data_IF_754373651205
#
_entry.id   IF_754373651205
#
_cell.length_a   1.000
_cell.length_b   1.000
_cell.length_c   1.000
_cell.angle_alpha   90.00
_cell.angle_beta   90.00
_cell.angle_gamma   90.00
#
_symmetry.space_group_name_H-M   'P 1'
#
loop_
_entity.id
_entity.type
_entity.pdbx_description
1 polymer ?
#
# COMPACT_ATOMS: atom_id res chain seq x y z
N UNK A 1 -58.60 -4.17 19.12
CA UNK A 1 -57.86 -4.96 18.57
C UNK A 1 -56.53 -4.07 18.29
N UNK A 2 -55.97 -2.97 18.57
CA UNK A 2 -54.66 -2.60 18.14
C UNK A 2 -53.36 -3.02 18.11
N UNK A 3 -53.12 -4.12 17.12
CA UNK A 3 -51.39 -4.38 16.77
C UNK A 3 -50.37 -3.49 17.15
N UNK A 4 -49.22 -3.22 18.11
CA UNK A 4 -47.99 -2.67 18.21
C UNK A 4 -47.41 -3.49 16.88
N UNK A 5 -46.48 -2.52 15.94
CA UNK A 5 -45.32 -2.88 15.15
C UNK A 5 -44.62 -2.33 15.62
N UNK A 6 -43.76 -3.60 16.47
CA UNK A 6 -42.19 -2.95 16.82
C UNK A 6 -41.37 -3.24 15.84
N UNK A 7 -40.89 -1.50 15.77
CA UNK A 7 -39.60 -1.43 14.54
C UNK A 7 -38.49 -1.56 15.43
N UNK A 8 -37.37 -2.99 15.26
CA UNK A 8 -36.30 -3.58 15.74
C UNK A 8 -35.10 -2.91 15.02
N UNK A 9 -34.40 -1.69 15.20
CA UNK A 9 -33.46 -1.02 14.60
C UNK A 9 -32.57 -1.86 14.69
N UNK A 10 -31.86 -2.43 13.54
CA UNK A 10 -30.55 -3.12 14.16
C UNK A 10 -29.50 -2.37 13.71
N UNK A 11 -28.96 -2.00 14.76
CA UNK A 11 -27.48 -1.15 14.40
C UNK A 11 -26.46 -1.85 13.91
N UNK A 12 -26.27 -1.73 12.89
CA UNK A 12 -25.21 -2.52 11.92
C UNK A 12 -23.80 -1.73 12.80
N UNK A 13 -23.49 -2.32 13.96
CA UNK A 13 -22.03 -2.73 14.89
C UNK A 13 -20.80 -2.36 13.29
N UNK A 14 -20.61 -1.75 12.29
CA UNK A 14 -19.51 -1.77 11.70
C UNK A 14 -17.72 -1.75 12.96
N UNK A 15 -17.28 -3.52 12.87
CA UNK A 15 -16.19 -3.23 13.79
C UNK A 15 -15.10 -3.39 12.95
N UNK A 16 -14.81 -1.52 13.04
CA UNK A 16 -13.42 -1.26 12.48
C UNK A 16 -12.59 -2.17 13.63
N UNK A 17 -11.89 -3.56 12.50
CA UNK A 17 -11.23 -4.24 12.91
C UNK A 17 -9.59 -3.96 12.70
N UNK A 18 -9.70 -2.51 13.92
CA UNK A 18 -8.00 -2.32 13.96
C UNK A 18 -7.95 -3.93 15.23
N UNK A 19 -6.85 -4.92 14.87
CA UNK A 19 -6.80 -5.67 15.75
C UNK A 19 -6.04 -5.09 16.70
N UNK A 20 -6.88 -5.18 17.68
CA UNK A 20 -6.43 -4.70 19.30
C UNK A 20 -5.11 -5.34 19.69
N UNK A 21 -3.53 -4.53 19.75
CA UNK A 21 -2.34 -5.55 20.27
C UNK A 21 -2.88 -6.19 21.57
N UNK A 22 -2.17 -7.52 21.77
CA UNK A 22 -2.66 -8.19 22.92
C UNK A 22 -1.88 -7.05 23.64
N UNK A 23 -1.83 -6.92 25.04
CA UNK A 23 -1.00 -6.25 25.87
C UNK A 23 0.18 -6.96 26.68
N UNK A 24 0.10 -8.41 25.94
CA UNK A 24 1.65 -9.04 26.51
C UNK A 24 2.38 -9.23 24.81
N UNK A 25 2.12 -8.59 23.67
CA UNK A 25 2.60 -8.34 22.33
C UNK A 25 3.03 -7.12 22.44
N UNK A 26 2.69 -6.28 23.15
CA UNK A 26 3.24 -5.12 22.44
C UNK A 26 4.48 -4.41 23.90
N UNK A 27 5.30 -3.39 23.23
CA UNK A 27 6.81 -2.89 23.38
C UNK A 27 6.27 -2.14 25.08
N UNK A 28 7.43 -1.30 25.18
CA UNK A 28 7.00 -0.22 26.42
C UNK A 28 6.24 0.88 26.10
N UNK A 29 6.21 1.22 24.39
CA UNK A 29 5.48 1.97 23.52
C UNK A 29 4.36 1.79 23.10
N UNK A 30 3.34 0.99 23.56
CA UNK A 30 2.36 -0.24 23.42
C UNK A 30 1.72 -0.28 22.04
N UNK A 31 3.48 -0.79 21.13
CA UNK A 31 3.21 -1.37 19.38
C UNK A 31 3.60 -2.51 19.81
N UNK A 32 3.33 -3.25 18.85
CA UNK A 32 3.61 -4.57 18.26
C UNK A 32 5.18 -4.93 18.22
N UNK A 33 5.88 -5.16 19.26
CA UNK A 33 7.42 -5.60 19.41
C UNK A 33 7.83 -6.77 18.66
N UNK A 34 9.21 -6.09 17.66
CA UNK A 34 9.46 -7.15 16.99
C UNK A 34 11.15 -7.03 17.43
N UNK A 35 11.81 -8.70 17.94
CA UNK A 35 12.95 -8.72 18.74
C UNK A 35 13.47 -9.41 17.54
N UNK A 36 14.72 -8.70 16.54
CA UNK A 36 15.57 -9.70 15.67
C UNK A 36 16.65 -9.81 17.06
N UNK A 37 17.21 -11.70 16.44
CA UNK A 37 18.28 -12.20 17.22
C UNK A 37 18.90 -12.53 15.89
N UNK A 38 19.89 -11.97 15.90
CA UNK A 38 21.19 -12.42 15.03
C UNK A 38 22.62 -12.64 15.46
N UNK A 39 23.55 -13.87 14.92
CA UNK A 39 24.31 -13.50 15.40
C UNK A 39 25.83 -12.28 14.66
N UNK A 40 26.54 -12.36 15.20
CA UNK A 40 27.63 -11.11 14.62
C UNK A 40 28.08 -11.70 13.24
N UNK A 41 28.00 -13.02 13.07
CA UNK A 41 28.67 -13.39 11.34
C UNK A 41 27.19 -13.22 10.19
N UNK A 42 26.36 -13.69 10.93
CA UNK A 42 24.94 -13.31 9.90
C UNK A 42 24.70 -11.92 9.73
N UNK A 43 24.96 -11.12 10.85
CA UNK A 43 24.52 -9.25 10.97
C UNK A 43 26.21 -8.89 9.94
N UNK A 44 27.02 -9.43 9.91
CA UNK A 44 28.07 -8.96 9.16
C UNK A 44 27.58 -9.70 7.76
N UNK A 45 27.53 -10.67 7.23
CA UNK A 45 26.82 -10.98 6.23
C UNK A 45 26.03 -9.87 5.29
N UNK A 46 24.76 -9.41 6.26
CA UNK A 46 23.79 -8.59 5.95
C UNK A 46 24.40 -7.43 5.78
N UNK A 47 25.02 -6.47 6.21
CA UNK A 47 26.01 -5.27 6.08
C UNK A 47 26.99 -5.66 5.61
N UNK A 48 27.66 -6.42 4.74
CA UNK A 48 28.76 -6.49 3.81
C UNK A 48 27.94 -6.95 2.47
N UNK A 49 26.49 -7.55 2.22
CA UNK A 49 25.90 -7.96 0.82
C UNK A 49 24.65 -7.23 1.01
N UNK A 50 24.58 -6.27 1.28
CA UNK A 50 23.47 -5.08 1.32
C UNK A 50 22.46 -5.04 0.12
N UNK A 51 23.13 -5.56 -1.23
CA UNK A 51 22.23 -5.15 -2.63
C UNK A 51 22.28 -6.51 -2.95
N UNK A 52 22.66 -7.12 -2.56
CA UNK A 52 22.49 -9.04 -2.64
C UNK A 52 21.25 -9.87 -2.27
N UNK A 53 20.73 -8.89 -1.25
CA UNK A 53 19.34 -9.63 -0.62
C UNK A 53 19.63 -10.32 -0.01
N UNK A 54 20.74 -11.31 0.51
CA UNK A 54 20.51 -12.68 1.17
C UNK A 54 20.41 -12.81 2.40
N UNK A 55 19.63 -13.90 2.26
CA UNK A 55 18.53 -14.32 3.10
C UNK A 55 20.14 -14.87 4.27
N UNK A 56 19.64 -14.76 5.65
CA UNK A 56 20.25 -15.12 6.48
C UNK A 56 19.75 -15.67 7.35
N UNK A 57 20.16 -16.76 8.10
CA UNK A 57 19.62 -17.66 9.46
C UNK A 57 19.17 -16.53 10.81
N UNK A 58 18.33 -15.98 11.13
CA UNK A 58 17.69 -15.89 12.69
C UNK A 58 16.82 -15.68 13.35
N UNK A 59 16.31 -15.37 14.58
CA UNK A 59 15.15 -15.59 15.20
C UNK A 59 14.53 -14.51 15.55
N UNK A 60 12.80 -14.66 15.79
CA UNK A 60 12.15 -13.10 15.74
C UNK A 60 11.40 -13.89 17.07
N UNK A 61 11.48 -12.76 17.81
CA UNK A 61 10.43 -12.82 18.80
C UNK A 61 9.41 -11.72 18.20
N UNK A 62 8.08 -12.00 18.07
CA UNK A 62 6.99 -11.73 17.79
C UNK A 62 5.78 -11.92 18.25
N UNK A 63 4.61 -11.27 19.29
CA UNK A 63 3.44 -11.66 19.96
C UNK A 63 3.91 -13.13 20.88
N UNK A 64 4.64 -12.34 21.96
CA UNK A 64 5.10 -13.25 22.93
C UNK A 64 5.92 -14.76 22.56
N UNK A 65 6.40 -15.05 21.12
CA UNK A 65 6.50 -16.29 20.41
C UNK A 65 7.81 -16.25 19.42
N UNK A 66 9.12 -16.68 19.97
CA UNK A 66 10.58 -16.78 19.57
C UNK A 66 9.91 -17.78 18.57
N UNK A 67 10.55 -17.41 17.27
CA UNK A 67 10.28 -18.48 15.75
C UNK A 67 11.87 -18.44 15.00
N UNK A 68 11.96 -19.38 14.68
CA UNK A 68 12.97 -19.61 13.49
C UNK A 68 12.59 -18.94 12.02
N UNK A 69 13.72 -18.00 11.72
CA UNK A 69 13.40 -16.99 10.25
C UNK A 69 14.76 -17.34 9.39
N UNK A 70 14.59 -16.89 8.11
CA UNK A 70 15.32 -16.07 7.70
C UNK A 70 14.85 -14.48 7.41
N UNK A 71 15.91 -13.94 7.47
CA UNK A 71 15.90 -12.39 7.33
C UNK A 71 16.94 -12.33 6.00
N UNK A 72 16.09 -10.75 5.38
CA UNK A 72 17.14 -10.37 4.19
C UNK A 72 16.15 -8.92 4.39
N UNK A 73 17.72 -8.13 3.63
CA UNK A 73 16.99 -6.86 3.36
C UNK A 73 16.60 -6.50 2.30
N UNK A 74 15.27 -5.42 2.10
CA UNK A 74 14.37 -5.36 1.45
C UNK A 74 14.44 -3.63 1.42
N UNK A 75 13.42 -3.80 0.09
CA UNK A 75 13.74 -1.75 -0.52
C UNK A 75 14.68 -2.29 -1.93
N UNK A 76 14.87 -1.60 -2.58
CA UNK A 76 15.50 -0.76 -3.86
C UNK A 76 16.16 0.24 -3.05
N UNK A 77 15.84 1.56 -3.24
CA UNK A 77 16.18 2.56 -3.04
C UNK A 77 16.58 3.14 -1.96
N UNK A 78 15.84 2.35 -0.68
CA UNK A 78 16.10 2.35 0.06
C UNK A 78 17.08 1.43 0.99
N UNK A 79 17.67 0.83 0.11
CA UNK A 79 18.64 -0.12 0.82
C UNK A 79 20.04 0.61 0.79
N UNK A 80 20.25 1.71 0.48
CA UNK A 80 21.42 2.57 0.78
C UNK A 80 21.09 3.73 2.05
N UNK A 81 19.79 3.14 2.41
CA UNK A 81 19.97 4.24 3.41
C UNK A 81 20.17 3.55 4.85
N UNK A 82 20.35 3.95 5.97
CA UNK A 82 20.95 3.68 7.09
C UNK A 82 20.53 3.00 8.06
N UNK A 83 18.57 3.36 8.35
CA UNK A 83 17.75 2.71 9.00
C UNK A 83 16.99 1.11 7.74
N UNK A 84 17.11 0.18 8.07
CA UNK A 84 17.52 -1.05 6.97
C UNK A 84 15.88 -1.28 7.18
N UNK A 85 15.32 -1.59 6.35
CA UNK A 85 13.56 -2.34 6.32
C UNK A 85 14.25 -3.99 5.93
N UNK A 86 13.44 -5.01 6.68
CA UNK A 86 13.93 -6.13 6.20
C UNK A 86 12.45 -7.17 5.93
N UNK A 87 12.88 -8.10 5.35
CA UNK A 87 11.72 -9.26 4.72
C UNK A 87 12.16 -10.00 5.38
N UNK A 88 11.07 -11.10 6.63
CA UNK A 88 11.69 -12.18 7.43
C UNK A 88 10.51 -13.38 6.96
N UNK A 89 11.44 -14.40 6.78
CA UNK A 89 10.67 -15.81 6.35
C UNK A 89 10.14 -16.45 7.37
N UNK A 90 9.33 -17.21 7.99
CA UNK A 90 8.92 -18.17 8.55
C UNK A 90 9.64 -19.67 8.37
N UNK A 91 10.50 -20.57 8.98
CA UNK A 91 11.37 -21.40 8.87
C UNK A 91 10.02 -22.71 9.37
N UNK A 92 10.17 -23.77 8.89
CA UNK A 92 9.61 -24.99 9.35
C UNK A 92 8.16 -25.05 8.98
N UNK A 93 7.23 -24.34 8.10
CA UNK A 93 5.86 -24.22 8.07
C UNK A 93 5.39 -23.80 9.04
N UNK A 94 6.43 -22.80 9.81
CA UNK A 94 5.75 -22.24 10.82
C UNK A 94 4.76 -21.16 10.40
N UNK A 95 3.74 -20.15 10.97
CA UNK A 95 2.93 -19.01 10.16
C UNK A 95 2.75 -18.02 11.07
N UNK A 96 2.98 -16.91 10.78
CA UNK A 96 2.71 -15.94 11.76
C UNK A 96 1.20 -14.64 11.06
N UNK A 97 0.17 -15.02 12.02
CA UNK A 97 -1.13 -14.50 11.33
C UNK A 97 -1.47 -15.18 9.55
N UNK A 98 -1.10 -16.52 9.86
CA UNK A 98 -1.45 -17.07 8.67
C UNK A 98 -0.36 -16.87 7.07
N UNK A 99 0.55 -15.90 7.56
CA UNK A 99 1.73 -15.67 6.48
C UNK A 99 2.95 -16.18 6.69
N UNK A 100 3.89 -16.66 5.62
CA UNK A 100 5.24 -17.45 5.76
C UNK A 100 6.20 -16.14 5.94
N UNK A 101 5.80 -15.27 5.73
CA UNK A 101 6.74 -14.03 5.31
C UNK A 101 6.01 -12.37 5.53
N UNK A 102 7.08 -11.75 6.19
CA UNK A 102 6.19 -10.20 6.40
C UNK A 102 6.97 -9.31 6.07
N UNK A 103 6.84 -8.09 5.51
CA UNK A 103 7.71 -6.56 5.11
C UNK A 103 8.08 -6.15 6.59
N UNK A 104 9.32 -5.95 7.36
CA UNK A 104 9.24 -4.58 8.47
C UNK A 104 9.86 -3.43 7.86
N UNK A 105 9.01 -2.43 7.18
CA UNK A 105 9.46 -1.43 6.12
C UNK A 105 9.69 -0.17 7.60
N UNK A 106 11.04 0.02 7.05
CA UNK A 106 11.59 1.26 7.80
C UNK A 106 10.71 2.35 7.39
N UNK A 107 10.02 2.92 6.53
CA UNK A 107 8.97 4.21 6.05
C UNK A 107 10.00 5.20 6.06
N UNK A 108 11.39 4.95 5.04
CA UNK A 108 12.37 5.83 4.37
C UNK A 108 12.18 6.87 3.87
N UNK A 109 10.78 7.01 3.04
CA UNK A 109 10.09 8.12 2.31
C UNK A 109 9.20 8.96 3.19
N UNK A 110 8.72 8.29 4.28
CA UNK A 110 7.97 9.37 5.38
C UNK A 110 8.41 9.75 6.15
N UNK A 111 8.82 10.68 6.70
CA UNK A 111 9.78 11.79 7.76
C UNK A 111 8.33 11.29 8.85
N UNK A 112 6.99 11.61 8.40
CA UNK A 112 5.81 11.70 9.40
C UNK A 112 5.50 10.21 10.18
N UNK A 113 5.52 8.90 9.19
CA UNK A 113 5.43 7.97 9.69
C UNK A 113 3.96 7.41 9.60
N UNK A 114 2.91 8.56 9.08
CA UNK A 114 1.61 8.44 8.97
C UNK A 114 1.13 7.74 7.66
N UNK A 115 1.90 8.03 6.76
CA UNK A 115 1.30 7.78 5.46
C UNK A 115 0.56 6.09 4.87
N UNK A 116 1.82 5.42 5.01
CA UNK A 116 0.96 3.93 5.17
C UNK A 116 -0.16 3.67 5.74
N UNK A 117 -0.78 4.07 7.09
CA UNK A 117 -1.55 3.70 7.35
C UNK A 117 -2.57 4.90 6.75
N UNK A 118 -2.63 5.64 7.15
CA UNK A 118 -3.44 6.75 6.25
C UNK A 118 -3.61 6.21 4.59
N UNK A 119 -2.98 6.04 4.23
CA UNK A 119 -2.98 5.56 2.95
C UNK A 119 -3.74 4.18 2.49
N UNK A 120 -3.13 2.93 3.43
CA UNK A 120 -3.81 1.41 3.15
C UNK A 120 -5.22 2.13 3.53
N UNK A 121 -5.76 2.61 4.69
CA UNK A 121 -7.13 2.56 5.23
C UNK A 121 -7.53 3.38 4.51
N UNK A 122 -7.50 4.20 3.46
CA UNK A 122 -7.80 5.24 2.65
C UNK A 122 -8.44 4.42 1.51
N UNK A 123 -7.57 3.69 0.86
CA UNK A 123 -7.61 2.45 -0.25
C UNK A 123 -9.23 1.27 0.13
N UNK A 124 -8.94 0.30 1.19
CA UNK A 124 -9.96 -0.01 1.81
C UNK A 124 -11.31 0.50 1.57
N UNK A 125 -11.16 1.86 2.54
CA UNK A 125 -12.58 2.51 2.93
C UNK A 125 -12.72 2.86 1.30
N UNK A 126 -12.32 2.69 0.20
CA UNK A 126 -12.95 2.38 -0.87
C UNK A 126 -13.38 1.72 -1.77
N UNK A 127 -13.29 0.39 -1.37
CA UNK A 127 -13.22 -1.14 -1.39
C UNK A 127 -12.12 -1.93 -2.46
N UNK A 128 -11.02 -1.37 -2.00
CA UNK A 128 -9.67 -2.25 -2.90
C UNK A 128 -9.49 -3.45 -1.60
N UNK A 129 -8.88 -4.55 -2.13
CA UNK A 129 -7.79 -5.15 -1.49
C UNK A 129 -6.86 -4.33 -1.11
N UNK A 130 -6.35 -4.46 0.14
CA UNK A 130 -5.17 -4.01 0.72
C UNK A 130 -4.66 -5.12 1.86
N UNK A 131 -3.11 -5.09 1.71
CA UNK A 131 -2.31 -5.45 3.20
C UNK A 131 -2.64 -4.97 4.08
N UNK A 132 -2.71 -5.53 5.23
CA UNK A 132 -2.45 -4.85 6.90
C UNK A 132 -1.37 -4.21 6.57
N UNK A 133 -1.47 -3.31 7.75
CA UNK A 133 0.15 -2.62 7.66
C UNK A 133 -0.24 -1.75 9.04
N UNK A 134 0.56 -2.51 10.22
CA UNK A 134 0.56 -1.91 11.47
C UNK A 134 2.00 -1.56 11.88
N UNK A 135 2.06 0.24 12.97
CA UNK A 135 3.08 0.44 13.47
C UNK A 135 3.59 -0.69 14.53
N UNK A 136 5.00 -0.77 14.28
CA UNK A 136 5.96 -2.19 15.58
C UNK A 136 6.81 -1.20 15.70
N UNK A 137 7.42 -1.60 16.85
CA UNK A 137 8.76 -0.84 17.64
C UNK A 137 9.82 -2.17 17.11
N UNK A 138 10.78 -1.81 16.55
CA UNK A 138 11.43 -3.01 15.87
C UNK A 138 13.03 -3.30 17.07
N UNK A 139 13.22 -4.13 17.69
CA UNK A 139 14.78 -4.37 18.23
C UNK A 139 15.56 -5.27 17.60
N UNK A 140 17.13 -4.81 17.09
CA UNK A 140 18.18 -6.13 16.99
C UNK A 140 18.89 -5.86 18.03
N UNK A 141 19.37 -7.67 18.41
CA UNK A 141 19.58 -7.97 19.42
C UNK A 141 19.83 -6.81 20.78
N UNK A 142 18.60 -6.88 21.18
CA UNK A 142 18.06 -5.80 21.93
C UNK A 142 18.49 -4.39 22.29
N UNK A 143 18.84 -3.91 21.04
CA UNK A 143 18.72 -2.37 20.54
C UNK A 143 17.66 -1.72 20.01
N UNK A 144 17.09 -0.60 20.54
CA UNK A 144 16.17 -0.12 19.31
C UNK A 144 16.11 0.30 18.21
N UNK A 145 15.90 -0.12 17.23
CA UNK A 145 16.31 0.36 16.02
C UNK A 145 15.16 1.26 15.67
N UNK A 146 13.90 2.05 16.05
CA UNK A 146 13.26 2.42 16.04
C UNK A 146 11.85 1.89 15.47
N UNK A 147 10.75 3.24 15.19
CA UNK A 147 9.66 2.82 14.73
C UNK A 147 9.45 2.39 13.00
N UNK A 148 8.99 1.18 12.93
CA UNK A 148 8.63 0.71 11.45
C UNK A 148 7.32 0.33 11.45
N UNK A 149 6.95 0.21 10.31
CA UNK A 149 5.51 -1.17 9.58
C UNK A 149 5.98 -2.33 9.48
N UNK A 150 4.67 -2.96 10.37
CA UNK A 150 4.68 -4.56 9.91
C UNK A 150 3.91 -4.66 9.04
N UNK A 151 4.01 -5.27 7.49
CA UNK A 151 3.11 -5.14 6.67
C UNK A 151 3.31 -5.85 5.84
N UNK A 152 1.89 -6.61 5.39
CA UNK A 152 1.42 -8.35 4.90
C UNK A 152 1.88 -8.31 3.16
N UNK A 153 2.55 -9.29 3.18
CA UNK A 153 3.07 -9.31 2.07
C UNK A 153 1.75 -9.70 0.79
N UNK A 154 1.96 -9.21 -0.34
CA UNK A 154 0.59 -9.34 -1.33
C UNK A 154 1.45 -10.75 -1.90
N UNK A 155 1.27 -11.65 -1.50
CA UNK A 155 1.64 -13.62 -2.06
C UNK A 155 0.61 -14.31 -1.55
N UNK A 156 0.85 -15.68 -2.30
CA UNK A 156 -0.16 -16.85 -2.24
C UNK A 156 -1.08 -16.29 -0.99
N UNK A 157 -0.10 -16.89 0.43
CA UNK A 157 -0.79 -16.60 1.47
C UNK A 157 -1.70 -15.51 1.74
N UNK A 158 -1.87 -14.11 1.12
CA UNK A 158 -2.34 -12.98 1.23
C UNK A 158 -3.80 -13.26 0.45
N UNK A 159 -4.05 -13.87 -0.67
CA UNK A 159 -5.21 -14.54 -1.43
C UNK A 159 -5.78 -15.31 -0.56
N UNK A 160 -4.88 -16.68 0.01
CA UNK A 160 -5.26 -17.29 0.84
C UNK A 160 -6.17 -16.99 1.41
N UNK A 161 -6.11 -16.29 2.73
CA UNK A 161 -6.52 -15.83 3.87
C UNK A 161 -7.95 -14.97 3.56
N UNK A 162 -7.68 -14.49 1.79
CA UNK A 162 -9.17 -14.01 1.70
C UNK A 162 -10.19 -14.74 0.85
N UNK A 163 -10.17 -15.98 0.91
CA UNK A 163 -10.68 -17.05 0.08
C UNK A 163 -10.27 -16.50 -1.44
N UNK A 164 -9.52 -16.36 -1.71
CA UNK A 164 -9.14 -16.29 -3.15
C UNK A 164 -7.75 -16.81 -3.51
N UNK A 165 -7.79 -17.14 -4.51
CA UNK A 165 -6.74 -17.80 -5.98
C UNK A 165 -5.89 -16.42 -6.12
N UNK A 166 -4.37 -17.24 -6.52
CA UNK A 166 -2.93 -15.91 -6.45
C UNK A 166 -3.23 -15.95 -8.01
N UNK A 167 -3.97 -16.95 -8.72
CA UNK A 167 -3.43 -16.68 -10.47
C UNK A 167 -2.28 -15.84 -10.93
N UNK A 168 -2.85 -14.95 -12.12
CA UNK A 168 -1.31 -13.93 -12.79
C UNK A 168 -1.65 -12.87 -11.23
N UNK A 169 -0.06 -12.35 -10.76
CA UNK A 169 0.15 -11.57 -9.94
C UNK A 169 1.80 -10.74 -10.98
N UNK A 170 1.33 -9.57 -10.92
CA UNK A 170 2.86 -8.72 -11.37
C UNK A 170 2.65 -7.74 -10.74
N UNK A 171 3.90 -7.72 -10.03
CA UNK A 171 4.90 -6.24 -9.29
C UNK A 171 4.77 -5.09 -10.30
N UNK A 172 4.18 -4.18 -10.11
CA UNK A 172 5.05 -2.80 -10.83
C UNK A 172 6.34 -2.50 -10.11
N UNK A 173 7.22 -2.25 -10.48
CA UNK A 173 8.39 -1.63 -10.03
C UNK A 173 8.94 -0.24 -10.98
N UNK A 174 9.66 0.37 -10.55
CA UNK A 174 10.39 1.53 -11.02
C UNK A 174 12.06 1.12 -11.31
N UNK A 175 12.49 0.24 -12.46
CA UNK A 175 13.46 -0.31 -12.68
C UNK A 175 14.64 1.17 -13.26
N UNK A 176 15.28 1.29 -13.96
CA UNK A 176 15.90 1.97 -14.61
C UNK A 176 15.92 2.93 -15.29
N UNK A 177 14.21 2.73 -15.74
CA UNK A 177 13.69 3.57 -16.62
C UNK A 177 12.14 3.48 -16.09
N UNK A 178 11.42 4.66 -16.52
CA UNK A 178 10.54 5.28 -16.51
C UNK A 178 8.90 4.33 -15.83
N UNK A 179 8.90 3.02 -15.25
CA UNK A 179 8.35 2.13 -14.32
C UNK A 179 7.40 1.40 -15.21
N UNK A 180 6.27 1.35 -15.08
CA UNK A 180 4.99 0.66 -15.46
C UNK A 180 4.25 1.27 -16.54
N UNK A 181 4.19 0.42 -17.47
CA UNK A 181 3.65 1.35 -18.82
C UNK A 181 2.35 0.17 -19.35
N UNK A 182 1.20 0.76 -19.67
CA UNK A 182 0.23 0.51 -20.27
C UNK A 182 -0.14 0.60 -21.71
N UNK A 183 0.93 0.47 -22.54
CA UNK A 183 1.03 0.85 -24.01
C UNK A 183 2.09 0.50 -24.37
N UNK A 184 2.68 -0.28 -25.35
CA UNK A 184 3.78 -0.76 -26.49
C UNK A 184 4.35 0.20 -26.95
N UNK A 185 3.78 1.61 -26.91
CA UNK A 185 4.32 2.68 -27.50
C UNK A 185 6.00 2.80 -27.41
N UNK A 186 6.58 2.91 -28.35
CA UNK A 186 7.90 3.40 -28.25
C UNK A 186 8.57 2.04 -28.14
N UNK A 187 8.08 0.45 -28.26
CA UNK A 187 9.01 -0.57 -28.22
C UNK A 187 9.02 -1.60 -26.83
N UNK A 188 8.05 -0.53 -25.65
CA UNK A 188 7.72 -0.98 -24.58
C UNK A 188 7.69 -2.52 -24.32
N UNK A 189 8.60 -3.01 -23.35
CA UNK A 189 8.62 -4.56 -23.10
C UNK A 189 8.00 -4.33 -21.62
N UNK A 190 6.97 -5.08 -21.18
CA UNK A 190 6.76 -5.26 -19.96
C UNK A 190 7.34 -5.49 -18.53
N UNK A 191 8.32 -6.71 -19.12
CA UNK A 191 9.91 -6.67 -18.60
C UNK A 191 10.90 -5.51 -17.50
N UNK A 192 10.10 -4.68 -18.05
CA UNK A 192 11.30 -3.56 -17.74
C UNK A 192 10.39 -2.42 -16.78
N UNK A 193 8.97 -3.13 -16.62
CA UNK A 193 8.15 -2.21 -15.68
C UNK A 193 7.32 -3.45 -14.90
N UNK A 194 7.31 -4.56 -15.11
CA UNK A 194 6.24 -5.76 -14.10
C UNK A 194 7.64 -6.78 -14.04
N UNK A 195 7.14 -7.22 -12.50
CA UNK A 195 7.83 -8.58 -12.65
C UNK A 195 6.75 -9.60 -12.21
N UNK A 196 6.70 -10.74 -12.37
CA UNK A 196 5.74 -11.60 -12.74
C UNK A 196 5.76 -12.22 -10.95
N UNK A 197 4.71 -12.55 -10.48
CA UNK A 197 4.84 -13.05 -9.08
C UNK A 197 3.37 -13.94 -8.90
N UNK A 198 3.12 -14.26 -9.73
CA UNK A 198 1.57 -14.94 -10.01
C UNK A 198 2.43 -16.58 -10.09
N UNK A 199 1.08 -17.56 -9.80
CA UNK A 199 1.35 -19.13 -9.92
C UNK A 199 2.00 -19.42 -11.22
N UNK A 200 2.06 -18.70 -12.45
CA UNK A 200 3.39 -19.04 -13.67
C UNK A 200 4.32 -18.16 -13.69
N UNK A 201 5.46 -18.63 -13.25
CA UNK A 201 6.82 -18.05 -13.17
C UNK A 201 6.95 -17.75 -14.35
N UNK A 202 7.65 -15.85 -14.54
CA UNK A 202 7.91 -15.32 -16.01
C UNK A 202 6.96 -15.66 -17.06
N UNK A 203 5.73 -15.64 -16.45
CA UNK A 203 4.50 -15.24 -17.93
C UNK A 203 4.01 -13.93 -17.30
N UNK A 204 4.17 -13.24 -18.79
CA UNK A 204 3.30 -12.30 -19.20
C UNK A 204 2.45 -11.72 -20.00
N UNK A 205 2.00 -13.14 -20.53
CA UNK A 205 0.98 -13.11 -21.94
C UNK A 205 -0.81 -12.39 -21.16
N UNK A 206 -0.78 -12.81 -19.92
CA UNK A 206 -2.33 -12.22 -19.32
C UNK A 206 -1.94 -10.53 -19.70
N UNK A 207 -1.21 -9.62 -19.16
CA UNK A 207 -0.90 -8.38 -19.24
C UNK A 207 -0.34 -7.62 -20.08
N UNK A 208 0.26 -8.73 -21.03
CA UNK A 208 0.30 -8.31 -22.82
C UNK A 208 -0.92 -7.94 -23.73
N UNK A 209 -1.71 -8.79 -22.95
CA UNK A 209 -3.26 -9.00 -23.83
C UNK A 209 -3.76 -7.90 -23.31
N UNK A 210 -3.87 -7.32 -22.02
CA UNK A 210 -4.45 -6.36 -21.61
C UNK A 210 -3.60 -4.88 -22.03
N UNK A 211 -2.67 -4.56 -22.45
CA UNK A 211 -2.14 -4.16 -23.10
C UNK A 211 -2.05 -3.27 -24.38
N UNK A 212 -1.97 -4.66 -25.26
CA UNK A 212 -2.45 -4.64 -26.63
C UNK A 212 -3.90 -4.16 -26.30
N UNK A 213 -4.53 -4.60 -25.68
CA UNK A 213 -6.09 -4.28 -25.84
C UNK A 213 -6.02 -2.83 -25.25
N UNK A 214 -5.43 -2.43 -24.66
CA UNK A 214 -5.89 -0.70 -24.29
C UNK A 214 -5.45 0.01 -25.93
N UNK A 215 -4.50 -0.84 -26.26
CA UNK A 215 -3.53 -0.08 -27.61
C UNK A 215 -4.66 0.02 -28.59
N UNK A 216 -5.02 -0.95 -29.06
CA UNK A 216 -5.57 -1.09 -30.34
C UNK A 216 -7.12 -0.58 -29.92
N UNK A 217 -7.69 -0.51 -29.04
CA UNK A 217 -8.96 -0.07 -28.65
C UNK A 217 -9.38 1.76 -28.97
N UNK A 218 -10.58 2.16 -29.46
CA UNK A 218 -11.10 3.48 -29.10
C UNK A 218 -11.82 3.62 -29.32
N UNK A 219 -12.31 4.85 -28.12
CA UNK A 219 -13.06 4.96 -27.04
C UNK A 219 -14.57 4.84 -27.11
N UNK A 220 -14.74 4.63 -28.30
CA UNK A 220 -16.19 3.85 -28.64
C UNK A 220 -16.28 2.65 -28.79
N UNK A 221 -15.24 1.42 -28.87
CA UNK A 221 -14.84 0.09 -28.02
C UNK A 221 -14.67 -0.16 -26.95
N UNK A 222 -13.82 0.67 -26.85
CA UNK A 222 -12.80 0.29 -25.07
C UNK A 222 -13.52 -0.12 -23.87
N UNK A 223 -14.92 0.11 -23.79
CA UNK A 223 -15.85 -0.58 -22.71
C UNK A 223 -16.17 -1.72 -23.07
N UNK A 224 -16.65 -2.62 -24.52
CA UNK A 224 -16.57 -3.74 -25.03
C UNK A 224 -15.03 -4.79 -24.51
N UNK A 225 -14.29 -3.74 -25.18
CA UNK A 225 -12.78 -4.77 -24.79
C UNK A 225 -12.20 -4.91 -23.90
N UNK A 226 -12.26 -3.73 -22.80
CA UNK A 226 -11.62 -3.93 -21.99
C UNK A 226 -12.42 -4.40 -20.29
N UNK A 227 -14.13 -4.08 -20.40
CA UNK A 227 -14.21 -4.68 -19.50
C UNK A 227 -14.27 -6.19 -19.28
N UNK A 228 -14.09 -6.93 -20.20
CA UNK A 228 -13.67 -8.82 -19.85
C UNK A 228 -12.29 -8.87 -19.27
N UNK A 229 -11.73 -8.02 -19.50
CA UNK A 229 -10.03 -8.01 -18.69
C UNK A 229 -9.37 -7.09 -17.22
N UNK A 230 -10.16 -6.01 -17.26
CA UNK A 230 -9.94 -5.16 -16.41
C UNK A 230 -11.32 -4.94 -15.44
N UNK A 231 -11.21 -5.40 -14.30
CA UNK A 231 -11.98 -4.70 -13.40
C UNK A 231 -11.94 -2.60 -13.81
N UNK A 232 -12.57 -2.25 -14.06
CA UNK A 232 -12.77 -0.85 -14.36
C UNK A 232 -12.90 0.05 -12.95
N UNK A 233 -13.87 -0.38 -12.50
CA UNK A 233 -14.63 -0.10 -11.23
C UNK A 233 -13.12 -0.13 -10.16
N UNK A 234 -12.74 -0.98 -9.83
CA UNK A 234 -11.73 -1.06 -9.08
C UNK A 234 -10.84 -0.34 -9.65
N UNK A 235 -10.44 -0.09 -10.50
CA UNK A 235 -9.56 0.76 -11.21
C UNK A 235 -9.53 2.17 -10.91
N UNK A 236 -10.92 2.66 -11.36
CA UNK A 236 -11.42 4.18 -11.10
C UNK A 236 -11.13 4.58 -9.67
N UNK A 237 -11.50 3.63 -8.62
CA UNK A 237 -11.02 3.86 -7.24
C UNK A 237 -10.17 4.00 -7.13
N UNK A 238 -9.26 2.85 -7.16
CA UNK A 238 -8.05 3.11 -6.91
C UNK A 238 -7.46 4.50 -7.25
N UNK A 239 -7.69 4.96 -8.92
CA UNK A 239 -7.30 6.62 -9.81
C UNK A 239 -7.68 7.27 -8.63
N UNK A 240 -8.79 7.14 -7.91
CA UNK A 240 -9.30 8.31 -6.97
C UNK A 240 -8.90 8.67 -6.29
N UNK A 241 -8.77 7.50 -5.21
CA UNK A 241 -7.85 7.21 -4.13
C UNK A 241 -6.19 7.76 -4.50
N UNK A 242 -5.69 7.60 -5.50
CA UNK A 242 -4.51 7.73 -5.23
C UNK A 242 -3.93 9.93 -5.93
N UNK A 243 -5.49 9.99 -6.71
CA UNK A 243 -5.46 11.68 -6.59
C UNK A 243 -5.56 12.21 -5.26
N UNK A 244 -6.50 11.88 -4.84
CA UNK A 244 -6.91 12.30 -3.37
C UNK A 244 -6.14 12.03 -2.22
N UNK A 245 -5.03 11.05 -2.29
CA UNK A 245 -3.80 11.15 -1.25
C UNK A 245 -1.99 11.31 -1.88
N UNK A 246 -2.28 12.17 -3.10
CA UNK A 246 -1.23 12.36 -3.59
C UNK A 246 -0.62 11.37 -4.00
N UNK A 247 -0.91 10.14 -4.29
CA UNK A 247 -0.17 8.91 -4.73
C UNK A 247 0.38 8.81 -5.86
N UNK A 248 1.68 9.89 -6.47
CA UNK A 248 2.81 9.81 -7.61
C UNK A 248 3.00 8.65 -8.01
N UNK A 249 3.94 7.60 -6.90
CA UNK A 249 4.40 6.59 -7.87
C UNK A 249 3.60 5.17 -7.66
N UNK A 250 2.28 5.56 -7.49
CA UNK A 250 1.30 4.52 -8.15
C UNK A 250 0.58 4.68 -9.18
N UNK A 251 1.14 5.36 -10.06
CA UNK A 251 1.01 5.87 -11.42
C UNK A 251 1.81 4.78 -12.33
N UNK A 252 3.00 4.30 -11.74
CA UNK A 252 3.89 3.75 -12.31
C UNK A 252 4.68 2.85 -11.45
N UNK A 253 4.55 2.49 -10.47
CA UNK A 253 5.53 1.99 -9.26
C UNK A 253 4.15 1.79 -8.32
N UNK A 254 4.83 0.91 -7.27
CA UNK A 254 4.19 0.74 -6.08
C UNK A 254 2.40 0.39 -6.01
N UNK A 255 2.31 -0.31 -6.61
CA UNK A 255 1.19 -1.13 -7.26
C UNK A 255 1.61 -3.06 -7.52
N UNK A 256 0.22 -3.83 -7.26
CA UNK A 256 0.56 -5.19 -7.38
C UNK A 256 -0.88 -4.90 -8.54
N UNK A 257 -1.16 -5.71 -9.60
CA UNK A 257 -1.95 -6.06 -10.60
C UNK A 257 -2.07 -7.56 -10.60
N UNK A 258 -3.31 -7.92 -10.47
CA UNK A 258 -3.62 -9.16 -9.61
C UNK A 258 -5.09 -9.50 -10.83
N UNK A 259 -4.99 -10.53 -11.80
CA UNK A 259 -5.93 -10.92 -12.61
C UNK A 259 -6.00 -12.42 -11.37
N UNK A 260 -7.53 -11.99 -10.94
CA UNK A 260 -8.04 -13.02 -10.37
C UNK A 260 -9.16 -14.34 -11.00
N UNK A 261 -8.64 -15.24 -10.25
CA UNK A 261 -9.08 -16.45 -12.00
C UNK A 261 -10.54 -16.78 -11.56
N UNK A 262 -11.26 -16.19 -10.32
CA UNK A 262 -12.58 -15.88 -10.23
C UNK A 262 -13.64 -15.36 -10.65
N UNK A 263 -13.31 -14.21 -11.41
CA UNK A 263 -13.56 -13.27 -11.95
C UNK A 263 -13.35 -13.19 -13.43
N UNK A 264 -12.10 -13.63 -13.69
CA UNK A 264 -11.20 -13.51 -14.87
C UNK A 264 -10.89 -12.07 -15.16
N UNK A 265 -10.76 -10.96 -14.30
CA UNK A 265 -10.64 -9.53 -14.51
C UNK A 265 -9.23 -9.20 -13.84
N UNK A 266 -8.31 -7.91 -14.07
CA UNK A 266 -7.51 -7.44 -13.25
C UNK A 266 -7.74 -6.57 -12.24
N UNK A 267 -7.23 -7.02 -11.27
CA UNK A 267 -7.76 -5.66 -10.08
C UNK A 267 -6.42 -5.29 -9.98
N UNK A 268 -6.50 -3.78 -9.51
CA UNK A 268 -4.93 -3.27 -8.90
C UNK A 268 -5.12 -3.15 -7.28
N UNK A 269 -4.24 -3.16 -6.52
CA UNK A 269 -3.28 -4.04 -5.23
C UNK A 269 -2.70 -2.18 -4.60
N UNK A 270 -2.93 -1.76 -3.62
CA UNK A 270 -1.67 -0.36 -3.49
C UNK A 270 -0.67 -1.55 -2.98
N UNK A 271 0.53 -1.09 -2.82
CA UNK A 271 1.19 -1.43 -2.39
C UNK A 271 2.40 -0.06 -2.24
N UNK A 272 3.64 0.03 -0.93
CA UNK A 272 4.39 0.74 -0.77
C UNK A 272 4.06 2.46 -0.70
N UNK A 273 3.09 2.43 0.05
CA UNK A 273 2.13 3.75 0.39
C UNK A 273 3.16 4.90 1.32
N UNK A 274 4.48 4.80 1.47
CA UNK A 274 5.69 5.93 2.27
C UNK A 274 5.51 7.10 1.49
N UNK A 275 5.42 7.15 0.14
CA UNK A 275 5.82 8.27 -0.62
C UNK A 275 4.20 8.81 -0.79
N UNK A 276 3.24 8.95 -0.18
CA UNK A 276 1.75 9.78 -0.11
C UNK A 276 1.95 11.31 -0.17
N UNK A 277 1.14 11.73 -0.42
CA UNK A 277 1.24 13.48 0.16
C UNK A 277 2.56 14.26 0.27
N UNK A 278 3.14 14.00 -0.64
CA UNK A 278 4.38 14.66 -0.95
C UNK A 278 4.16 15.74 -2.69
N UNK A 279 4.65 16.80 -2.02
CA UNK A 279 4.07 18.10 -2.92
C UNK A 279 5.17 17.80 -4.18
N UNK A 280 4.99 17.16 -5.24
CA UNK A 280 5.49 16.94 -6.56
C UNK A 280 5.16 18.48 -7.63
N UNK A 281 5.67 19.18 -7.52
CA UNK A 281 5.22 20.93 -8.14
C UNK A 281 4.65 20.75 -9.89
N UNK A 282 3.45 20.27 -9.91
CA UNK A 282 3.18 20.64 -11.38
C UNK A 282 3.07 18.51 -11.88
N UNK A 283 2.76 18.23 -10.96
CA UNK A 283 2.75 16.68 -11.70
C UNK A 283 1.13 16.07 -10.97
N UNK A 284 0.63 16.58 -10.48
CA UNK A 284 -0.81 16.13 -9.87
C UNK A 284 -1.92 16.41 -10.95
N UNK A 285 -2.31 15.83 -11.94
CA UNK A 285 -3.69 15.55 -12.70
C UNK A 285 -4.72 14.77 -12.08
N UNK A 286 -5.81 15.54 -11.98
CA UNK A 286 -7.13 14.96 -11.78
C UNK A 286 -7.69 13.62 -12.36
N UNK A 287 -6.60 13.76 -14.07
CA UNK A 287 -7.54 12.53 -14.34
C UNK A 287 -5.94 11.61 -14.37
N UNK A 288 -5.11 11.39 -13.27
CA UNK A 288 -3.69 10.59 -13.12
C UNK A 288 -2.94 11.11 -14.36
N UNK A 289 -2.32 10.01 -14.62
CA UNK A 289 -0.48 10.05 -15.15
C UNK A 289 0.03 8.62 -15.75
N UNK A 290 -1.01 8.35 -16.09
CA UNK A 290 -0.52 6.77 -16.70
C UNK A 290 -1.32 6.78 -18.36
N UNK A 291 -0.95 5.97 -18.88
CA UNK A 291 -1.26 6.03 -20.43
C UNK A 291 -2.99 4.86 -20.07
N UNK A 292 -3.07 3.99 -18.96
CA UNK A 292 -4.55 3.58 -18.36
C UNK A 292 -5.54 4.37 -18.18
N UNK A 293 -5.09 5.04 -17.24
CA UNK A 293 -5.77 6.67 -16.92
C UNK A 293 -6.41 7.00 -18.34
N UNK A 294 -5.56 7.75 -18.58
CA UNK A 294 -5.53 8.58 -20.17
C UNK A 294 -6.70 7.91 -21.10
N UNK A 295 -6.55 6.13 -21.42
CA UNK A 295 -7.44 6.21 -22.55
C UNK A 295 -8.31 5.61 -21.75
N UNK A 296 -8.88 5.03 -20.33
CA UNK A 296 -10.32 4.99 -19.70
C UNK A 296 -11.09 5.89 -20.25
N UNK A 297 -10.26 7.86 -19.42
CA UNK A 297 -11.49 8.75 -18.83
C UNK A 297 -11.72 9.48 -20.91
N UNK A 298 -10.94 8.91 -21.44
CA UNK A 298 -11.77 9.05 -23.30
C UNK A 298 -13.60 8.46 -22.93
N UNK A 299 -13.40 7.92 -22.46
CA UNK A 299 -15.12 7.30 -22.56
C UNK A 299 -15.61 7.95 -21.51
N UNK A 300 -16.62 8.61 -22.09
CA UNK A 300 -17.79 9.54 -21.62
C UNK A 300 -18.45 8.61 -20.18
N UNK A 301 -18.50 7.87 -19.95
CA UNK A 301 -19.22 6.88 -19.16
C UNK A 301 -18.42 6.92 -17.88
N UNK A 302 -17.10 6.26 -17.61
CA UNK A 302 -16.00 5.96 -17.31
C UNK A 302 -15.74 7.39 -16.53
N UNK A 303 -15.31 8.92 -17.25
CA UNK A 303 -15.74 9.91 -16.94
C UNK A 303 -15.87 10.33 -15.88
N UNK A 304 -17.52 10.21 -16.18
CA UNK A 304 -19.16 10.26 -15.46
C UNK A 304 -18.46 9.49 -13.95
N UNK A 305 -18.28 8.39 -14.00
CA UNK A 305 -18.05 7.61 -12.88
C UNK A 305 -17.42 7.87 -11.82
N UNK A 306 -16.05 7.95 -12.75
CA UNK A 306 -15.16 8.50 -11.96
C UNK A 306 -15.05 9.79 -11.34
N UNK A 307 -15.75 11.10 -12.23
CA UNK A 307 -16.42 11.89 -10.97
C UNK A 307 -17.28 11.51 -9.72
N UNK A 308 -18.24 11.38 -9.81
CA UNK A 308 -19.02 10.27 -9.03
C UNK A 308 -18.24 9.48 -7.68
N UNK A 309 -17.16 8.67 -7.97
CA UNK A 309 -16.12 8.13 -7.30
C UNK A 309 -15.51 9.10 -6.41
N UNK A 310 -14.80 10.24 -7.30
CA UNK A 310 -14.38 11.42 -6.70
C UNK A 310 -14.87 12.11 -5.32
N UNK A 311 -16.64 12.59 -5.66
CA UNK A 311 -17.18 13.19 -4.70
C UNK A 311 -18.02 12.02 -3.87
N UNK A 312 -18.25 10.48 -3.66
CA UNK A 312 -18.85 9.38 -3.15
C UNK A 312 -17.86 9.86 -1.55
N UNK A 313 -15.89 9.63 -2.22
CA UNK A 313 -15.14 9.31 -1.39
C UNK A 313 -14.94 11.05 -0.48
N UNK A 314 -14.85 11.50 -0.93
CA UNK A 314 -14.84 13.36 -0.58
C UNK A 314 -15.78 13.79 0.66
N UNK A 315 -17.08 12.73 0.27
CA UNK A 315 -18.31 13.73 0.83
C UNK A 315 -18.80 12.35 2.15
N UNK A 316 -18.52 11.37 1.55
CA UNK A 316 -18.85 10.19 2.85
C UNK A 316 -17.88 9.80 3.32
N UNK A 317 -16.63 9.23 2.76
CA UNK A 317 -15.77 8.21 3.09
C UNK A 317 -14.79 8.71 4.17
N UNK A 318 -14.21 9.81 2.80
CA UNK A 318 -12.60 10.35 3.20
C UNK A 318 -12.88 11.97 3.50
N UNK A 319 -13.87 11.87 4.24
CA UNK A 319 -14.21 13.45 4.87
C UNK A 319 -12.31 13.82 5.35
N UNK A 320 -12.90 15.63 5.32
CA UNK A 320 -11.68 16.17 6.41
C UNK A 320 -11.98 15.43 7.83
N UNK A 321 -12.84 15.46 8.22
CA UNK A 321 -13.28 15.16 9.65
C UNK A 321 -12.20 13.84 9.89
N UNK A 322 -12.38 12.81 8.70
CA UNK A 322 -12.50 11.57 9.11
C UNK A 322 -11.37 11.47 9.08
N UNK A 323 -10.22 11.84 8.45
CA UNK A 323 -8.90 11.99 7.95
C UNK A 323 -8.04 12.71 9.08
N UNK A 324 -8.42 13.58 9.40
CA UNK A 324 -7.90 14.04 10.57
C UNK A 324 -8.05 13.36 12.22
N UNK A 325 -9.13 12.20 12.17
CA UNK A 325 -9.54 11.41 13.61
C UNK A 325 -8.48 10.59 13.38
N UNK A 326 -8.21 9.85 11.87
CA UNK A 326 -6.87 8.74 11.31
C UNK A 326 -6.23 9.65 11.71
N UNK A 327 -5.42 10.64 11.43
CA UNK A 327 -4.10 11.06 12.04
C UNK A 327 -4.23 11.28 13.43
N UNK A 328 -5.07 12.14 14.09
CA UNK A 328 -4.95 12.25 15.39
C UNK A 328 -4.93 10.55 16.20
N UNK A 329 -5.13 9.78 15.21
CA UNK A 329 -5.07 8.01 16.35
C UNK A 329 -3.91 7.70 15.66
N UNK A 330 -3.24 7.84 15.09
CA UNK A 330 -2.23 7.28 13.80
C UNK A 330 -0.95 7.98 15.10
N UNK A 331 -0.93 9.42 15.22
CA UNK A 331 -0.56 10.26 15.89
C UNK A 331 0.33 9.85 17.11
N UNK A 332 -1.04 10.05 17.90
CA UNK A 332 -1.04 9.01 19.35
C UNK A 332 -0.76 8.01 19.74
N UNK A 333 -0.97 7.14 18.88
CA UNK A 333 -0.42 5.65 18.78
C UNK A 333 1.20 5.65 18.57
N UNK A 334 1.86 6.76 17.42
CA UNK A 334 3.14 6.37 17.34
C UNK A 334 3.71 7.24 18.12
N UNK A 335 3.77 8.39 18.90
CA UNK A 335 4.44 9.88 19.56
C UNK A 335 5.77 8.81 20.49
N UNK A 336 5.26 7.99 21.02
CA UNK A 336 6.28 7.54 21.98
C UNK A 336 7.50 6.83 21.15
N UNK A 337 6.87 6.35 20.35
CA UNK A 337 8.01 5.81 19.53
C UNK A 337 8.77 6.43 18.84
N UNK A 338 8.21 6.95 17.97
CA UNK A 338 8.59 8.01 16.88
C UNK A 338 9.19 9.03 17.81
N UNK A 339 9.93 9.57 19.07
CA UNK A 339 10.19 10.31 20.28
C UNK A 339 11.73 9.64 19.64
N UNK A 340 11.58 8.41 20.32
CA UNK A 340 12.63 7.65 20.34
C UNK A 340 13.23 6.83 19.52
N UNK A 341 13.34 7.41 18.48
CA UNK A 341 13.33 6.37 17.35
C UNK A 341 15.17 7.63 16.55
N UNK A 342 16.09 6.85 17.06
CA UNK A 342 17.04 7.88 16.35
C UNK A 342 17.72 8.10 15.07
N UNK A 343 16.85 7.28 14.24
CA UNK A 343 17.10 7.59 12.82
C UNK A 343 16.67 8.86 12.38
N UNK A 344 15.35 9.56 12.93
CA UNK A 344 14.51 10.91 13.18
C UNK A 344 14.95 11.82 13.38
N UNK A 345 15.83 11.51 14.53
CA UNK A 345 16.43 12.55 15.49
C UNK A 345 17.61 13.06 14.58
N UNK A 346 18.81 12.25 14.61
CA UNK A 346 19.90 12.42 13.79
C UNK A 346 19.73 12.72 12.21
N UNK A 347 18.54 12.86 11.85
CA UNK A 347 17.60 13.91 10.76
C UNK A 347 17.43 15.18 10.83
N UNK A 348 17.26 15.51 12.16
CA UNK A 348 16.79 16.49 12.04
C UNK A 348 15.31 16.84 12.22
N UNK A 349 14.61 15.42 12.14
CA UNK A 349 12.82 15.55 12.04
C UNK A 349 12.06 16.68 13.18
N UNK A 350 11.43 17.36 12.78
CA UNK A 350 10.31 17.49 13.01
C UNK A 350 9.66 17.27 14.43
N UNK A 351 8.86 18.30 15.26
CA UNK A 351 8.25 17.53 15.79
C UNK A 351 6.88 16.84 15.18
N UNK A 352 6.61 15.34 15.79
CA UNK A 352 5.42 15.17 15.00
C UNK A 352 4.23 16.08 15.13
N UNK A 353 3.84 16.54 16.32
CA UNK A 353 3.06 17.59 16.10
C UNK A 353 3.15 18.37 15.30
N UNK A 354 4.00 18.73 14.58
CA UNK A 354 4.45 19.37 13.56
C UNK A 354 3.72 18.98 12.24
N UNK A 355 4.71 17.84 11.95
CA UNK A 355 4.44 16.99 10.93
C UNK A 355 2.40 16.54 10.76
N UNK A 356 1.23 16.13 11.64
CA UNK A 356 0.45 16.09 11.89
C UNK A 356 0.11 17.90 11.62
N UNK A 357 0.07 18.74 11.76
CA UNK A 357 -0.53 20.09 11.49
C UNK A 357 -0.21 19.98 9.57
N UNK A 358 1.18 20.29 9.76
CA UNK A 358 1.45 19.91 8.20
C UNK A 358 0.32 19.14 7.25
N UNK A 359 0.45 17.83 7.65
CA UNK A 359 -0.28 17.14 6.89
C UNK A 359 -1.72 16.93 6.58
N UNK A 360 -2.28 17.64 7.80
CA UNK A 360 -3.86 18.14 7.78
C UNK A 360 -4.29 18.89 7.14
N UNK A 361 -3.07 20.24 7.04
CA UNK A 361 -3.21 21.32 6.00
C UNK A 361 -3.21 20.78 4.34
N UNK A 362 -1.79 20.15 4.17
CA UNK A 362 -1.95 19.76 2.83
C UNK A 362 -2.93 19.30 2.57
N UNK A 363 -3.93 18.18 2.66
CA UNK A 363 -5.36 17.41 2.89
C UNK A 363 -5.69 18.46 2.36
N UNK A 364 -6.18 19.18 3.53
CA UNK A 364 -7.22 20.35 3.36
C UNK A 364 -6.82 21.39 1.87
N UNK A 365 -6.06 21.75 1.57
CA UNK A 365 -5.25 22.32 0.84
C UNK A 365 -5.50 21.43 -0.71
N UNK A 366 -5.34 20.30 -0.82
CA UNK A 366 -5.51 19.43 -2.10
C UNK A 366 -7.04 18.84 -2.17
N UNK A 367 -7.79 19.12 -1.17
CA UNK A 367 -9.23 18.72 -0.87
C UNK A 367 -9.68 19.98 -2.27
N UNK A 368 -9.72 20.82 -1.44
CA UNK A 368 -9.93 21.92 -1.78
C UNK A 368 -10.20 22.59 -3.62
N UNK A 369 -8.47 22.40 -3.57
CA UNK A 369 -8.05 22.11 -5.23
C UNK A 369 -8.95 21.51 -5.85
N UNK A 370 -9.22 19.85 -6.07
CA UNK A 370 -9.48 18.75 -6.31
C UNK A 370 -11.10 18.84 -6.71
N UNK A 371 -11.49 19.89 -5.62
CA UNK A 371 -13.24 20.26 -5.95
C UNK A 371 -13.20 21.31 -6.49
N UNK A 372 -12.24 22.10 -6.77
CA UNK A 372 -12.41 23.25 -7.78
C UNK A 372 -12.05 22.62 -9.59
N UNK A 373 -11.38 21.81 -9.53
CA UNK A 373 -10.96 20.85 -10.62
C UNK A 373 -12.08 20.05 -11.07
N UNK A 374 -13.16 19.43 -10.34
CA UNK A 374 -13.81 18.49 -10.79
C UNK A 374 -14.88 18.86 -11.84
N UNK A 375 -15.22 20.51 -11.93
CA UNK A 375 -16.33 21.12 -13.38
C UNK A 375 -15.14 20.49 -14.71
N UNK A 376 -13.75 19.98 -15.13
CA UNK A 376 -12.79 20.05 -15.38
C UNK A 376 -13.35 18.00 -16.30
N UNK A 377 -13.90 17.34 -15.35
CA UNK A 377 -14.38 16.10 -15.27
C UNK A 377 -16.04 15.73 -16.56
N UNK A 378 -16.57 16.92 -16.41
CA UNK A 378 -17.86 17.34 -17.41
C UNK A 378 -17.61 16.41 -18.92
#
# INVERSE_FOLDING_TARGET
MFGRISFICIAAFFFACGKIVDPQDADSFGLTKIELTLTSEHLGTLNSMVYARRDVPARVEIAGTSRKIFVRYSGQTSLGQLKKSYTIAFKDDQLFRGHREYVISAQNGDPTKLHSALGFAAYRQAGLMTPAAEPAAVYLNGEYQGLYYLIEPIDADFFKIRNRRLGSLYEAFNGFYDGAHFSFAGGYDVRLGFESKGERENFYGDLERLIQTLDEATPENLPARVEPLLDVENYLHYLAVSVLFHNWDGYFNNFRLHLDPQIGKFQFIPWDLDNLLEFYAGRSRLEGANELSAKLLQVPAYRRRYKQILLELLDEKLTIASIDAQIDETAAKIAPAFAADRFLTARGSKPLTEHVAETKQFIRDWYAKIRNELGGLD
#
